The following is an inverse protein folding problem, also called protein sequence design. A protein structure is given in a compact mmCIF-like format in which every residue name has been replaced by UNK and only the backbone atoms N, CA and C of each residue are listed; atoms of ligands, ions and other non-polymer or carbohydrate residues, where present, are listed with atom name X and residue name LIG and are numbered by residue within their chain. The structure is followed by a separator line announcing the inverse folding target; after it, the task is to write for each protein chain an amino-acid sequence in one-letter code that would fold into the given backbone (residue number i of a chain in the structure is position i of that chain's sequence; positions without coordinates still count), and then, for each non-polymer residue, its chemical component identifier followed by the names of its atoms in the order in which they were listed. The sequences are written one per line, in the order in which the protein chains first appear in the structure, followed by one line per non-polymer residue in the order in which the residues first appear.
data_IF_262988062316
#
_entry.id   IF_262988062316
#
_cell.length_a   1.000
_cell.length_b   1.000
_cell.length_c   1.000
_cell.angle_alpha   90.00
_cell.angle_beta   90.00
_cell.angle_gamma   90.00
#
_symmetry.space_group_name_H-M   'P 1'
#
loop_
_entity.id
_entity.type
_entity.pdbx_description
1 polymer ?
#
# COMPACT_ATOMS: atom_id res chain seq x y z
N UNK A 1 -4.76 8.35 -10.28
CA UNK A 1 -3.84 8.22 -10.91
C UNK A 1 -2.74 7.52 -9.80
N UNK A 2 -2.20 8.54 -8.95
CA UNK A 2 -1.06 8.14 -8.01
C UNK A 2 -1.57 6.79 -7.00
N UNK A 3 -2.58 7.61 -6.25
CA UNK A 3 -3.38 6.56 -5.30
C UNK A 3 -3.58 5.30 -5.86
N UNK A 4 -4.07 4.84 -7.13
CA UNK A 4 -4.52 3.56 -8.04
C UNK A 4 -3.14 2.97 -8.30
N UNK A 5 -2.32 3.54 -8.74
CA UNK A 5 -0.52 2.80 -9.35
C UNK A 5 -0.27 2.56 -7.28
N UNK A 6 -0.19 2.98 -6.28
CA UNK A 6 -0.10 2.69 -5.28
C UNK A 6 -0.87 1.26 -4.90
N UNK A 7 -1.60 1.46 -4.86
CA UNK A 7 -2.93 0.31 -4.47
C UNK A 7 -2.66 -0.45 -5.48
N UNK A 8 -2.38 -0.25 -6.41
CA UNK A 8 -2.03 -2.12 -7.27
C UNK A 8 -0.46 -2.26 -7.03
N UNK A 9 0.37 -2.05 -6.37
CA UNK A 9 1.46 -2.32 -6.43
C UNK A 9 1.68 -3.20 -4.82
N UNK A 10 0.61 -2.82 -3.93
CA UNK A 10 0.72 -2.83 -2.75
C UNK A 10 -0.79 -4.48 -2.85
N UNK A 11 -1.22 -4.70 -3.46
CA UNK A 11 -2.16 -5.77 -3.66
C UNK A 11 -0.99 -6.75 -4.53
N UNK A 12 -0.96 -6.25 -5.92
CA UNK A 12 0.64 -7.39 -6.66
C UNK A 12 1.26 -7.84 -4.95
N UNK A 13 2.22 -7.24 -4.48
CA UNK A 13 2.96 -7.32 -3.47
C UNK A 13 2.40 -8.10 -2.74
N UNK A 14 1.39 -7.71 -2.21
CA UNK A 14 0.58 -8.66 -0.82
C UNK A 14 0.32 -10.05 -1.16
N UNK A 15 -0.25 -10.18 -2.62
CA UNK A 15 -0.54 -11.75 -3.67
C UNK A 15 0.68 -12.45 -3.82
N UNK A 16 2.25 -11.82 -4.06
CA UNK A 16 3.39 -12.62 -4.22
C UNK A 16 3.70 -13.36 -3.51
N UNK A 17 3.21 -12.43 -1.95
CA UNK A 17 3.88 -13.13 -0.50
C UNK A 17 2.09 -13.75 0.01
N UNK A 18 1.28 -14.39 -0.75
CA UNK A 18 0.00 -14.97 -0.71
C UNK A 18 -0.73 -14.59 0.58
N UNK A 19 -0.71 -13.45 0.98
CA UNK A 19 -1.42 -13.06 2.56
C UNK A 19 -3.12 -12.61 1.56
N UNK A 20 -4.09 -12.29 2.32
CA UNK A 20 -4.70 -12.01 2.15
C UNK A 20 -4.84 -10.78 3.13
N UNK A 21 -6.07 -9.65 2.60
CA UNK A 21 -6.18 -8.51 3.17
C UNK A 21 -6.55 -8.50 4.27
N UNK A 22 -7.27 -9.11 5.18
CA UNK A 22 -7.32 -9.31 6.29
C UNK A 22 -5.86 -9.63 7.26
N UNK A 23 -5.34 -10.32 6.61
CA UNK A 23 -4.07 -11.12 7.42
C UNK A 23 -2.98 -9.65 6.98
N UNK A 24 -2.99 -8.73 5.94
CA UNK A 24 -1.80 -7.84 5.72
C UNK A 24 -2.51 -6.82 6.78
N UNK A 25 -3.97 -6.55 6.65
CA UNK A 25 -4.55 -5.26 7.55
C UNK A 25 -4.05 -5.57 9.00
N UNK A 26 -4.13 -7.01 9.68
CA UNK A 26 -3.80 -7.05 11.24
C UNK A 26 -2.26 -7.01 11.26
N UNK A 27 -1.45 -7.74 10.39
CA UNK A 27 0.26 -7.54 10.74
C UNK A 27 0.74 -5.60 10.99
N UNK A 28 -0.32 -5.19 9.48
CA UNK A 28 -0.06 -3.61 9.59
C UNK A 28 -0.23 -3.06 10.37
N UNK A 29 -1.06 -3.45 11.28
CA UNK A 29 -2.02 -2.66 12.68
C UNK A 29 -2.93 -1.42 12.06
N UNK A 30 -3.87 -1.38 10.81
CA UNK A 30 -4.36 -1.00 10.55
C UNK A 30 -5.96 -1.45 9.89
N UNK A 31 -7.31 -0.61 9.62
CA UNK A 31 -8.39 -1.15 9.11
C UNK A 31 -8.31 -1.85 8.16
N UNK A 32 -9.25 -3.25 7.77
CA UNK A 32 -9.31 -4.09 6.57
C UNK A 32 -10.02 -3.04 5.72
N UNK A 33 -10.84 -1.79 6.12
CA UNK A 33 -11.30 -1.03 5.09
C UNK A 33 -10.66 0.05 4.40
N UNK A 34 -9.59 0.23 5.32
CA UNK A 34 -8.40 1.51 4.33
C UNK A 34 -7.93 0.42 3.70
N UNK A 35 -6.94 -0.58 4.03
CA UNK A 35 -6.38 -1.41 3.36
C UNK A 35 -7.56 -1.86 1.96
N UNK A 36 -8.93 -2.08 1.69
CA UNK A 36 -9.53 -2.48 1.01
C UNK A 36 -10.03 -1.19 0.01
N UNK A 37 -9.71 0.23 0.19
CA UNK A 37 -9.76 0.92 -0.49
C UNK A 37 -8.80 1.85 -0.88
N UNK A 38 -8.09 1.45 -0.19
CA UNK A 38 -6.56 1.83 -0.79
C UNK A 38 -6.23 0.86 -1.97
N UNK A 39 -6.07 -0.40 -2.16
CA UNK A 39 -5.92 -1.50 -3.53
C UNK A 39 -6.70 -1.20 -4.16
N UNK A 40 -7.97 -0.39 -4.26
CA UNK A 40 -9.13 0.57 -5.42
C UNK A 40 -8.60 1.28 -5.56
N UNK A 41 -7.12 2.06 -5.43
CA UNK A 41 -7.25 3.49 -5.84
C UNK A 41 -7.61 4.62 -5.49
N UNK A 42 -8.56 4.21 -4.03
CA UNK A 42 -9.92 4.96 -3.30
C UNK A 42 -9.36 5.42 -1.91
N UNK A 43 -9.81 6.58 -1.44
CA UNK A 43 -9.23 7.63 -0.79
C UNK A 43 -8.12 8.12 -1.03
N UNK A 44 -7.80 8.60 0.50
CA UNK A 44 -6.31 9.33 0.38
C UNK A 44 -5.50 8.52 1.86
N UNK A 45 -4.50 7.95 1.70
CA UNK A 45 -3.84 6.82 2.72
C UNK A 45 -2.69 8.25 3.31
N UNK A 46 -2.86 8.31 4.75
CA UNK A 46 -1.70 8.97 5.37
C UNK A 46 -0.19 8.06 5.11
N UNK A 47 0.77 9.14 5.13
CA UNK A 47 2.24 8.49 4.83
C UNK A 47 2.43 7.20 6.01
N UNK A 48 1.90 7.71 7.21
CA UNK A 48 2.14 6.54 8.42
C UNK A 48 1.51 4.71 7.72
N UNK A 49 0.20 5.36 7.16
CA UNK A 49 -0.39 3.85 6.69
C UNK A 49 0.17 3.72 5.27
N UNK A 50 0.98 4.01 4.68
CA UNK A 50 1.65 3.42 3.46
C UNK A 50 3.45 3.07 4.26
N UNK A 51 3.96 3.66 5.12
CA UNK A 51 4.73 2.68 6.12
C UNK A 51 4.75 2.15 6.38
N UNK A 52 3.68 1.42 7.17
CA UNK A 52 3.33 0.68 7.86
C UNK A 52 2.95 -0.80 7.21
N UNK A 53 2.47 0.19 6.02
CA UNK A 53 2.48 -1.66 4.57
C UNK A 53 3.14 -1.81 4.20
N UNK A 54 4.06 -0.72 3.99
CA UNK A 54 5.51 -0.91 3.35
C UNK A 54 6.41 -2.28 3.87
N UNK A 55 6.57 -1.50 5.74
CA UNK A 55 7.39 -2.65 6.38
C UNK A 55 6.85 -3.98 6.32
N UNK A 56 5.68 -4.30 6.55
CA UNK A 56 5.05 -5.49 6.64
C UNK A 56 5.40 -6.40 5.34
N UNK A 57 5.16 -5.65 4.02
CA UNK A 57 5.69 -5.79 2.69
C UNK A 57 6.83 -5.98 2.14
N UNK A 58 7.64 -5.94 3.19
CA UNK A 58 9.42 -5.84 2.97
C UNK A 58 9.67 -4.91 1.22
N UNK A 59 9.13 -3.43 1.56
CA UNK A 59 8.80 -2.51 0.85
C UNK A 59 9.57 -1.17 1.25
N UNK A 60 10.16 -0.20 0.28
CA UNK A 60 10.44 1.08 0.99
C UNK A 60 9.93 2.52 -0.28
N UNK A 61 9.15 3.04 0.57
CA UNK A 61 9.19 3.89 0.12
C UNK A 61 9.74 5.38 -0.31
N UNK A 62 9.85 5.69 -1.65
CA UNK A 62 10.85 5.95 -2.48
C UNK A 62 10.60 7.33 -3.54
N UNK A 63 10.91 8.71 -2.68
CA UNK A 63 10.79 9.48 -3.84
C UNK A 63 11.78 9.97 -4.61
N UNK A 64 12.06 10.15 -6.09
CA UNK A 64 12.53 10.43 -7.13
C UNK A 64 12.22 11.76 -8.15
N UNK A 65 13.57 12.70 -8.00
CA UNK A 65 13.21 13.02 -9.21
C UNK A 65 12.34 13.15 -10.50
N UNK A 66 11.41 14.07 -10.99
CA UNK A 66 10.73 13.61 -12.47
C UNK A 66 11.45 14.11 -13.12
N UNK A 67 11.88 13.01 -13.78
CA UNK A 67 12.79 13.43 -14.97
C UNK A 67 12.50 14.66 -15.36
N UNK A 68 13.80 15.35 -16.09
CA UNK A 68 13.94 16.57 -16.73
C UNK A 68 12.77 17.27 -17.21
N UNK A 69 11.90 18.04 -16.78
CA UNK A 69 10.49 19.06 -17.18
C UNK A 69 11.30 19.25 -18.93
#
# INVERSE_FOLDING_TARGET
MLVEQIGETIRNRRKELKITQPHLAELAGISINTLYKLERGQGNPSLEVLNKLSDVLGMELKLQIKGKL
#
